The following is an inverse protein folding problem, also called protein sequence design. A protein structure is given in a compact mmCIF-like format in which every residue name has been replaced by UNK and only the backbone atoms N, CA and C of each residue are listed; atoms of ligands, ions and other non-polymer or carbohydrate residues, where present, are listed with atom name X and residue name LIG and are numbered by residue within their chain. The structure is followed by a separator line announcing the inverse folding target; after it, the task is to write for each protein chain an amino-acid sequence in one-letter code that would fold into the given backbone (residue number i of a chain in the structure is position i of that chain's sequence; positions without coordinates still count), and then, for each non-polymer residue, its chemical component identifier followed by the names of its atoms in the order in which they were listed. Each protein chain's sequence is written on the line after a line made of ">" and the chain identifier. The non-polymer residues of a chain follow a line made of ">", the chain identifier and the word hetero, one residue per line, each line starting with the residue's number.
data_IF_467976143563
#
_entry.id   IF_467976143563
#
_cell.length_a   1.000
_cell.length_b   1.000
_cell.length_c   1.000
_cell.angle_alpha   90.00
_cell.angle_beta   90.00
_cell.angle_gamma   90.00
#
_symmetry.space_group_name_H-M   'P 1'
#
loop_
_entity.id
_entity.type
_entity.pdbx_description
1 polymer ?
#
# COMPACT_ATOMS: atom_id res chain seq x y z
N UNK A 1 26.15 23.62 20.52
CA UNK A 1 24.84 24.28 21.53
C UNK A 1 23.65 23.02 21.03
N UNK A 2 23.52 22.38 22.39
CA UNK A 2 22.88 21.23 22.75
C UNK A 2 21.26 21.39 22.70
N UNK A 3 20.62 22.52 21.88
CA UNK A 3 19.07 22.61 22.01
C UNK A 3 18.39 21.28 22.60
N UNK A 4 17.94 20.47 23.35
CA UNK A 4 16.88 19.77 23.11
C UNK A 4 16.16 20.67 22.74
N UNK A 5 15.78 20.41 21.28
CA UNK A 5 14.41 20.81 20.80
C UNK A 5 13.35 19.67 21.62
N UNK A 6 11.97 20.48 22.09
CA UNK A 6 11.10 19.42 22.71
C UNK A 6 10.86 18.98 21.99
N UNK A 7 10.80 17.33 22.53
CA UNK A 7 10.11 16.48 21.88
C UNK A 7 8.67 16.59 21.60
N UNK A 8 8.11 16.07 20.13
CA UNK A 8 6.65 16.15 19.71
C UNK A 8 5.92 15.32 20.51
N UNK A 9 5.22 15.61 20.68
CA UNK A 9 3.72 14.04 21.02
C UNK A 9 3.26 13.65 19.46
N UNK A 10 2.60 12.40 19.78
CA UNK A 10 2.45 11.73 18.32
C UNK A 10 1.00 13.07 17.60
N UNK A 11 0.45 13.42 18.47
CA UNK A 11 -0.71 14.24 17.83
C UNK A 11 -0.26 15.41 17.56
N UNK A 12 0.91 15.91 18.16
CA UNK A 12 1.80 17.83 17.19
C UNK A 12 2.53 17.40 16.77
N UNK A 13 2.98 16.21 16.10
CA UNK A 13 4.07 15.51 15.27
C UNK A 13 3.39 15.36 13.90
N UNK A 14 1.65 14.60 13.96
CA UNK A 14 1.10 14.25 12.81
C UNK A 14 0.74 15.79 12.52
N UNK A 15 -0.06 17.06 13.28
CA UNK A 15 -0.61 18.17 12.70
C UNK A 15 0.37 18.80 12.05
N UNK A 16 1.50 18.88 12.68
CA UNK A 16 3.12 19.60 11.76
C UNK A 16 3.32 18.78 10.66
N UNK A 17 3.12 17.61 10.64
CA UNK A 17 3.49 16.81 8.74
C UNK A 17 2.24 17.32 8.09
N UNK A 18 1.07 17.59 8.42
CA UNK A 18 0.07 17.83 7.95
C UNK A 18 -0.07 19.54 7.46
N UNK A 19 0.46 20.47 8.44
CA UNK A 19 0.37 21.91 7.76
C UNK A 19 1.78 21.83 6.92
N UNK A 20 2.56 21.47 6.87
CA UNK A 20 3.77 21.38 6.40
C UNK A 20 3.65 20.81 4.99
N UNK A 21 3.08 19.65 5.26
CA UNK A 21 2.73 18.90 3.37
C UNK A 21 1.51 20.06 2.79
N UNK A 22 0.82 20.70 3.36
CA UNK A 22 -0.23 21.42 2.59
C UNK A 22 0.34 22.74 2.42
N UNK A 23 1.14 23.27 2.70
CA UNK A 23 1.88 24.45 2.51
C UNK A 23 2.59 24.40 1.43
N UNK A 24 3.51 23.44 0.96
CA UNK A 24 4.24 23.14 0.27
C UNK A 24 3.47 22.63 -1.14
N UNK A 25 2.44 21.75 -0.78
CA UNK A 25 1.18 21.35 -2.15
C UNK A 25 0.82 22.97 -2.13
N UNK A 26 0.39 23.49 -1.55
CA UNK A 26 -0.33 24.87 -1.89
C UNK A 26 0.55 25.93 -2.66
N UNK A 27 1.39 25.98 -2.36
CA UNK A 27 3.04 26.44 -2.66
C UNK A 27 3.14 26.32 -4.33
N UNK A 28 3.08 24.87 -4.51
CA UNK A 28 3.97 24.75 -5.74
C UNK A 28 2.52 24.51 -6.67
N UNK A 29 1.28 24.41 -6.37
CA UNK A 29 0.09 24.10 -6.87
C UNK A 29 0.03 25.98 -7.63
N UNK A 30 0.40 27.11 -6.84
CA UNK A 30 0.13 28.49 -6.86
C UNK A 30 1.60 28.90 -7.82
N UNK A 31 2.59 28.21 -7.50
CA UNK A 31 3.70 28.46 -8.60
C UNK A 31 3.39 27.63 -9.67
N UNK A 32 2.80 26.17 -10.06
CA UNK A 32 2.15 26.13 -11.12
C UNK A 32 1.40 26.79 -11.73
N UNK A 33 0.82 27.40 -11.34
CA UNK A 33 -0.22 28.12 -11.85
C UNK A 33 -0.14 29.97 -12.40
N UNK A 34 0.37 30.26 -11.35
CA UNK A 34 1.31 31.51 -11.85
C UNK A 34 2.20 31.35 -12.75
N UNK A 35 3.37 29.81 -13.19
CA UNK A 35 3.69 30.20 -14.47
C UNK A 35 2.57 29.91 -15.55
N UNK A 36 1.60 29.26 -15.69
CA UNK A 36 0.72 28.60 -16.67
C UNK A 36 0.03 30.72 -17.44
N UNK A 37 -0.30 31.40 -16.42
CA UNK A 37 -0.85 32.04 -16.80
C UNK A 37 -0.06 33.34 -16.78
N UNK A 38 1.05 33.45 -16.52
CA UNK A 38 2.07 34.70 -16.14
C UNK A 38 3.26 33.87 -16.78
N UNK A 39 3.84 33.26 -17.09
CA UNK A 39 5.11 32.38 -17.03
C UNK A 39 5.87 33.20 -16.41
N UNK A 40 5.69 33.66 -15.27
CA UNK A 40 6.20 33.85 -13.47
C UNK A 40 6.98 32.23 -13.23
N UNK A 41 8.85 31.91 -12.92
CA UNK A 41 8.98 31.73 -12.37
C UNK A 41 9.01 31.60 -10.97
N UNK A 42 9.13 30.51 -9.94
CA UNK A 42 9.15 30.30 -8.86
C UNK A 42 11.16 30.89 -8.22
N UNK A 43 10.99 31.46 -6.96
CA UNK A 43 12.45 31.92 -6.60
C UNK A 43 13.23 31.10 -6.31
N UNK A 44 14.05 31.11 -6.43
CA UNK A 44 15.18 29.79 -6.16
C UNK A 44 15.48 30.28 -5.07
N UNK A 45 15.65 31.07 -4.31
CA UNK A 45 15.87 31.38 -2.65
C UNK A 45 14.97 30.48 -2.32
N UNK A 46 13.22 31.19 -1.99
CA UNK A 46 12.22 30.38 -1.37
C UNK A 46 12.27 29.08 -1.11
N UNK A 47 13.31 28.47 -2.44
CA UNK A 47 12.34 26.82 -3.08
C UNK A 47 14.24 26.27 -2.20
N UNK A 48 15.20 27.25 -2.29
CA UNK A 48 16.59 26.44 -1.31
C UNK A 48 16.14 26.47 0.24
N UNK A 49 15.11 27.21 0.57
CA UNK A 49 14.95 27.81 1.94
C UNK A 49 13.59 26.60 2.41
N UNK A 50 13.05 25.55 1.37
CA UNK A 50 12.28 24.18 1.74
C UNK A 50 10.52 24.76 0.99
N UNK A 51 10.81 25.61 -0.27
CA UNK A 51 8.97 25.88 -0.27
C UNK A 51 8.49 24.97 -0.81
N UNK A 52 9.12 23.50 -1.47
CA UNK A 52 8.33 22.54 -2.33
C UNK A 52 8.28 21.30 -2.23
N UNK A 53 9.10 21.21 -0.61
CA UNK A 53 9.66 20.08 -0.03
C UNK A 53 8.83 19.26 0.51
N UNK A 54 8.52 17.50 1.01
CA UNK A 54 8.17 16.97 1.70
C UNK A 54 8.64 17.58 2.82
N UNK A 55 7.55 17.17 4.25
CA UNK A 55 8.24 17.18 5.81
C UNK A 55 9.10 15.97 5.52
N UNK A 56 9.38 15.97 6.72
CA UNK A 56 10.80 15.00 7.54
C UNK A 56 10.37 14.80 8.65
N UNK A 57 10.23 13.29 8.89
CA UNK A 57 9.76 13.15 10.18
C UNK A 57 10.96 11.96 10.59
N UNK A 58 11.57 12.81 12.32
CA UNK A 58 12.21 11.90 12.25
C UNK A 58 12.12 11.03 14.16
N UNK A 59 12.16 10.20 14.34
CA UNK A 59 12.49 9.43 16.14
C UNK A 59 13.54 9.06 16.34
N UNK A 60 14.20 9.80 17.55
CA UNK A 60 15.24 9.34 17.85
C UNK A 60 14.80 8.12 19.46
N UNK A 61 15.93 7.36 19.84
CA UNK A 61 16.08 6.64 20.67
C UNK A 61 17.06 6.70 21.39
N UNK A 62 17.28 6.76 22.34
CA UNK A 62 18.52 6.88 23.28
C UNK A 62 19.28 5.54 23.77
N UNK A 63 18.41 4.48 23.35
CA UNK A 63 18.69 3.05 23.69
C UNK A 63 18.56 2.77 25.49
N UNK A 64 18.27 3.75 26.28
CA UNK A 64 17.35 3.68 27.46
C UNK A 64 16.65 2.17 28.19
N UNK A 65 16.73 1.70 28.58
CA UNK A 65 15.89 0.73 29.49
C UNK A 65 14.41 1.10 28.95
N UNK A 66 13.50 0.10 28.20
CA UNK A 66 12.43 0.39 27.78
C UNK A 66 11.11 -0.55 28.40
N UNK A 67 9.73 -0.55 28.26
CA UNK A 67 8.30 -1.07 28.68
C UNK A 67 8.14 -2.24 27.37
N UNK A 68 8.55 -1.80 26.36
CA UNK A 68 8.55 -2.41 25.57
C UNK A 68 8.02 -3.96 24.81
N UNK A 69 7.02 -4.24 24.69
CA UNK A 69 7.09 -6.31 24.56
C UNK A 69 8.10 -6.83 23.45
N UNK A 70 9.16 -7.56 24.06
CA UNK A 70 9.87 -8.02 23.05
C UNK A 70 9.43 -8.98 21.99
N UNK A 71 8.21 -9.44 22.15
CA UNK A 71 7.26 -10.32 21.20
C UNK A 71 6.78 -9.57 19.98
N UNK A 72 6.53 -8.53 20.28
CA UNK A 72 6.05 -7.64 19.06
C UNK A 72 6.84 -7.80 18.34
N UNK A 73 6.00 -8.30 17.26
CA UNK A 73 6.62 -8.05 15.73
C UNK A 73 6.76 -6.78 15.13
N UNK A 74 6.05 -5.54 15.01
CA UNK A 74 6.45 -4.15 14.82
C UNK A 74 6.35 -3.27 16.21
N UNK A 75 6.71 -1.98 15.44
CA UNK A 75 6.92 -0.73 16.28
C UNK A 75 7.78 -0.90 17.07
N UNK A 76 9.15 -1.09 16.92
CA UNK A 76 10.40 -1.82 17.97
C UNK A 76 11.80 -0.83 17.08
N UNK A 77 12.87 -0.99 18.35
CA UNK A 77 14.14 -0.49 17.95
C UNK A 77 14.88 -1.65 17.83
N UNK A 78 16.14 -1.67 17.04
CA UNK A 78 16.64 -2.53 16.93
C UNK A 78 18.15 -2.08 17.60
N UNK A 79 18.46 -0.82 17.16
CA UNK A 79 19.30 -0.15 17.84
C UNK A 79 19.18 1.29 18.65
N UNK A 80 19.78 2.01 19.24
CA UNK A 80 19.97 3.48 19.88
C UNK A 80 20.31 4.42 18.47
N UNK A 81 19.42 5.19 18.05
CA UNK A 81 19.90 6.12 16.87
C UNK A 81 18.73 7.10 17.00
N UNK A 82 18.93 7.84 15.08
CA UNK A 82 17.93 8.98 14.99
C UNK A 82 17.70 7.62 13.61
N UNK A 83 16.25 7.82 13.57
CA UNK A 83 15.56 6.75 12.47
C UNK A 83 14.66 7.66 11.74
N UNK A 84 14.55 8.57 10.34
CA UNK A 84 14.07 9.47 9.66
C UNK A 84 13.35 9.02 8.32
N UNK A 85 12.66 10.11 8.18
CA UNK A 85 12.07 9.47 6.38
C UNK A 85 10.79 10.53 6.12
N UNK A 86 11.09 10.77 4.61
CA UNK A 86 10.10 11.93 4.06
C UNK A 86 8.55 11.16 4.62
N UNK A 87 7.43 12.28 4.74
CA UNK A 87 6.19 11.46 4.47
C UNK A 87 5.41 12.37 3.70
N UNK A 88 4.60 11.74 2.80
CA UNK A 88 3.68 12.55 2.24
C UNK A 88 1.96 12.00 2.20
N UNK A 89 1.08 12.69 2.10
CA UNK A 89 -0.03 12.47 2.42
C UNK A 89 -0.45 12.72 3.56
N UNK A 90 0.01 13.16 4.72
CA UNK A 90 -0.47 12.93 6.15
C UNK A 90 -1.80 12.26 6.51
N UNK A 91 -2.68 13.05 5.71
CA UNK A 91 -4.21 13.05 5.75
C UNK A 91 -4.81 11.63 6.04
N UNK A 92 -4.11 10.97 4.54
CA UNK A 92 -4.42 9.62 4.17
C UNK A 92 -3.72 8.37 4.98
N UNK A 93 -2.34 8.66 5.96
CA UNK A 93 -1.30 8.19 6.54
C UNK A 93 -2.10 8.49 7.67
N UNK A 94 -2.94 9.19 8.33
CA UNK A 94 -3.15 9.53 9.81
C UNK A 94 -3.38 8.55 10.80
N UNK A 95 -4.48 7.67 10.52
CA UNK A 95 -4.54 6.31 11.58
C UNK A 95 -3.10 5.47 11.50
N UNK A 96 -2.41 5.02 10.70
CA UNK A 96 -1.31 4.67 10.56
C UNK A 96 -0.24 4.92 11.36
N UNK A 97 0.04 6.32 10.86
CA UNK A 97 1.32 7.44 11.45
C UNK A 97 1.04 7.60 13.10
N UNK A 98 -0.02 7.89 13.75
CA UNK A 98 -0.48 7.24 14.88
C UNK A 98 -0.53 6.93 15.33
N UNK A 99 -1.00 5.44 15.24
CA UNK A 99 -0.78 3.97 15.72
C UNK A 99 0.56 3.87 16.00
N UNK A 100 1.71 4.12 14.95
CA UNK A 100 3.33 3.40 14.96
C UNK A 100 4.05 4.74 16.24
N UNK A 101 3.71 6.11 15.92
CA UNK A 101 4.25 6.83 16.72
C UNK A 101 3.78 6.58 18.24
N UNK A 102 2.56 6.20 18.43
CA UNK A 102 2.22 6.28 19.83
C UNK A 102 2.61 5.28 20.07
N UNK A 103 3.06 3.94 19.59
CA UNK A 103 4.05 2.60 19.88
C UNK A 103 5.39 2.80 20.75
N UNK A 104 6.00 3.76 19.76
CA UNK A 104 7.13 4.56 19.76
C UNK A 104 7.70 5.06 21.03
N UNK A 105 6.52 6.18 21.40
CA UNK A 105 6.60 7.53 22.16
C UNK A 105 6.19 6.63 23.29
N UNK A 106 4.89 5.66 23.77
CA UNK A 106 4.66 5.07 25.44
C UNK A 106 5.96 4.21 25.69
N UNK A 107 5.95 3.16 24.94
CA UNK A 107 6.91 2.16 24.92
C UNK A 107 8.44 2.21 25.17
N UNK A 108 9.11 3.25 24.47
CA UNK A 108 10.42 3.52 24.45
C UNK A 108 10.40 4.87 24.86
N UNK A 109 9.77 5.84 25.22
CA UNK A 109 10.28 7.25 25.21
C UNK A 109 10.70 8.05 24.35
N UNK A 110 10.27 7.40 23.09
CA UNK A 110 11.39 8.13 21.97
C UNK A 110 10.90 9.61 21.04
N UNK A 111 11.87 10.12 21.25
CA UNK A 111 12.11 11.55 20.73
C UNK A 111 11.69 11.83 19.53
N UNK A 112 10.64 12.60 19.10
CA UNK A 112 9.69 12.46 17.95
C UNK A 112 9.93 14.34 17.15
N UNK A 113 10.56 14.32 16.20
CA UNK A 113 10.90 15.65 15.48
C UNK A 113 10.00 15.54 14.11
N UNK A 114 9.83 16.73 13.56
CA UNK A 114 9.23 16.82 12.32
C UNK A 114 9.83 18.28 11.82
N UNK A 115 10.70 18.01 10.82
CA UNK A 115 11.49 19.05 9.94
C UNK A 115 11.24 19.12 8.45
N UNK A 116 11.84 20.13 7.91
CA UNK A 116 11.56 20.09 6.25
C UNK A 116 12.78 19.59 6.02
N UNK A 117 12.73 18.39 4.71
CA UNK A 117 13.33 17.47 4.26
C UNK A 117 14.43 18.12 2.63
N UNK A 118 15.04 17.65 2.23
CA UNK A 118 15.79 17.76 1.35
C UNK A 118 15.13 17.60 -0.18
N UNK A 119 14.23 17.22 -0.10
CA UNK A 119 13.70 16.51 -1.44
C UNK A 119 12.30 17.12 -1.56
N UNK A 120 12.12 17.84 -2.65
CA UNK A 120 11.14 18.89 -3.58
C UNK A 120 10.15 17.48 -3.62
N UNK A 121 8.83 18.03 -3.81
CA UNK A 121 7.44 17.18 -4.56
C UNK A 121 7.58 17.61 -5.95
N UNK A 122 7.45 16.42 -6.58
CA UNK A 122 7.24 16.64 -8.09
C UNK A 122 6.13 16.77 -8.41
N UNK A 123 6.07 18.00 -9.43
CA UNK A 123 4.69 18.67 -9.75
C UNK A 123 3.35 17.48 -10.48
N UNK A 124 3.34 16.63 -10.73
CA UNK A 124 2.51 15.87 -11.21
C UNK A 124 1.88 14.93 -9.81
N UNK A 125 3.04 14.96 -8.90
CA UNK A 125 1.58 14.68 -8.03
C UNK A 125 0.66 15.53 -7.14
N UNK A 126 0.79 16.98 -7.44
CA UNK A 126 0.37 17.67 -7.02
C UNK A 126 -0.94 18.54 -7.75
N UNK A 127 -0.65 18.15 -9.14
CA UNK A 127 -1.66 18.19 -10.15
C UNK A 127 -2.97 16.86 -9.99
N UNK A 128 -4.00 17.63 -9.87
CA UNK A 128 -5.58 16.19 -10.25
C UNK A 128 -5.80 16.63 -11.16
N UNK A 129 -5.66 15.20 -11.89
CA UNK A 129 -4.84 14.58 -13.24
C UNK A 129 -6.55 14.81 -14.63
N UNK A 130 -6.99 15.61 -14.06
CA UNK A 130 -8.74 16.43 -14.94
C UNK A 130 -8.72 18.11 -14.85
N UNK A 131 -7.66 18.40 -14.73
CA UNK A 131 -7.94 20.13 -14.19
C UNK A 131 -6.64 20.63 -15.79
N UNK A 132 -5.56 20.35 -15.92
CA UNK A 132 -4.41 21.10 -17.08
C UNK A 132 -4.74 20.27 -18.45
N UNK A 133 -5.45 20.59 -19.21
CA UNK A 133 -4.79 20.16 -20.65
C UNK A 133 -3.30 21.30 -21.05
N UNK A 134 -2.63 20.85 -21.03
CA UNK A 134 -1.33 21.59 -21.26
C UNK A 134 -1.09 21.04 -22.87
N UNK A 135 -0.57 22.12 -23.64
CA UNK A 135 0.18 22.29 -24.51
C UNK A 135 1.41 21.78 -24.20
N UNK A 136 2.49 21.47 -25.71
CA UNK A 136 3.84 20.76 -25.81
C UNK A 136 4.43 21.75 -25.17
N UNK A 137 4.23 23.14 -25.87
CA UNK A 137 5.42 23.79 -25.12
C UNK A 137 5.28 24.43 -23.35
N UNK A 138 4.38 24.49 -23.09
CA UNK A 138 4.13 24.34 -21.74
C UNK A 138 4.75 22.76 -20.47
N UNK A 139 4.31 22.01 -21.36
CA UNK A 139 4.84 20.82 -20.59
C UNK A 139 6.04 20.72 -20.65
N UNK A 140 7.19 21.22 -21.84
CA UNK A 140 8.49 21.34 -21.58
C UNK A 140 8.89 22.19 -20.85
N UNK A 141 8.13 23.10 -20.44
CA UNK A 141 8.83 24.42 -19.75
C UNK A 141 8.64 24.03 -18.09
N UNK A 142 7.69 22.84 -17.79
CA UNK A 142 7.33 22.76 -16.77
C UNK A 142 8.61 21.40 -15.96
N UNK A 143 8.82 20.25 -17.06
CA UNK A 143 10.27 19.86 -16.65
C UNK A 143 11.44 19.89 -16.58
N UNK A 144 11.34 21.53 -17.27
CA UNK A 144 12.30 22.02 -17.38
C UNK A 144 12.68 23.26 -15.74
N UNK A 145 11.67 23.64 -15.07
CA UNK A 145 11.73 24.73 -13.96
C UNK A 145 11.49 24.17 -12.82
N UNK A 146 9.94 23.14 -13.05
CA UNK A 146 9.78 22.52 -11.85
C UNK A 146 10.26 20.87 -11.64
N UNK A 147 10.20 20.74 -10.03
CA UNK A 147 10.36 19.28 -9.64
C UNK A 147 9.52 18.26 -10.47
N UNK A 148 10.78 17.39 -11.33
CA UNK A 148 10.20 16.14 -11.77
C UNK A 148 10.41 14.89 -11.70
N UNK A 149 9.40 13.72 -11.24
CA UNK A 149 9.75 12.66 -11.27
C UNK A 149 11.07 12.03 -11.80
N UNK A 150 12.04 11.59 -11.18
CA UNK A 150 13.73 11.06 -11.50
C UNK A 150 13.14 9.54 -10.33
N UNK A 151 13.39 9.16 -11.78
CA UNK A 151 13.19 7.25 -11.54
C UNK A 151 14.21 7.14 -10.26
N UNK A 152 15.49 7.65 -11.10
CA UNK A 152 16.77 6.99 -10.32
C UNK A 152 16.50 7.17 -8.73
N UNK A 153 15.69 7.99 -8.55
CA UNK A 153 15.72 9.05 -7.00
C UNK A 153 14.38 7.89 -6.47
N UNK A 154 13.83 7.21 -7.40
CA UNK A 154 12.46 6.56 -6.44
C UNK A 154 12.98 4.80 -6.66
N UNK A 155 13.69 4.72 -5.22
CA UNK A 155 14.21 2.96 -4.79
C UNK A 155 13.01 2.40 -3.76
N UNK A 156 13.58 1.13 -3.86
CA UNK A 156 13.12 0.42 -2.62
C UNK A 156 14.07 -0.48 -2.16
N UNK A 157 15.26 0.60 -1.59
CA UNK A 157 16.44 -0.02 -0.90
C UNK A 157 16.35 -0.29 0.29
N UNK A 158 15.41 0.29 1.21
CA UNK A 158 15.30 0.04 2.22
C UNK A 158 14.36 -1.09 2.95
N UNK A 159 13.28 -1.29 1.34
CA UNK A 159 12.42 -2.58 1.59
C UNK A 159 13.34 -3.69 1.89
N UNK A 160 14.08 -3.78 0.21
CA UNK A 160 14.77 -4.68 -0.20
C UNK A 160 16.05 -4.76 1.07
N UNK A 161 16.41 -4.44 1.83
CA UNK A 161 17.34 -4.24 3.01
C UNK A 161 18.93 -4.02 1.88
N UNK A 162 18.46 -3.06 1.16
CA UNK A 162 20.43 -2.82 0.37
C UNK A 162 20.59 -1.31 1.03
N UNK A 163 19.89 -0.60 1.64
CA UNK A 163 19.86 0.56 2.78
C UNK A 163 21.29 0.47 3.77
N UNK A 164 22.24 0.74 3.76
CA UNK A 164 23.53 0.89 4.45
C UNK A 164 23.61 2.31 5.41
N UNK A 165 22.99 2.24 6.42
CA UNK A 165 23.02 3.52 7.07
C UNK A 165 24.28 3.82 8.22
N UNK A 166 24.76 4.89 7.11
CA UNK A 166 25.92 5.54 7.99
C UNK A 166 25.40 6.16 9.54
N UNK A 167 24.72 7.35 9.44
CA UNK A 167 24.61 8.56 10.23
C UNK A 167 22.61 8.23 10.78
N UNK A 168 22.05 8.14 9.73
CA UNK A 168 20.63 8.21 10.64
C UNK A 168 19.99 6.84 9.53
N UNK A 169 18.81 5.67 10.30
CA UNK A 169 18.40 4.99 10.10
C UNK A 169 16.87 5.31 9.33
N UNK A 170 16.42 4.10 8.63
CA UNK A 170 15.18 4.50 8.03
C UNK A 170 13.95 4.14 8.97
N UNK A 171 13.00 5.22 8.71
CA UNK A 171 11.83 4.72 10.11
C UNK A 171 10.84 3.93 9.43
N UNK A 172 10.70 4.19 8.24
CA UNK A 172 9.55 3.17 7.35
C UNK A 172 10.35 2.57 5.79
N UNK A 173 9.33 1.73 5.57
CA UNK A 173 9.99 0.64 4.23
C UNK A 173 9.67 2.01 3.22
N UNK A 174 8.82 2.89 3.28
CA UNK A 174 9.40 3.49 1.75
C UNK A 174 9.35 4.96 2.53
N UNK A 175 9.77 5.79 1.68
CA UNK A 175 10.06 7.43 1.16
C UNK A 175 8.79 7.80 0.76
N UNK A 176 8.44 9.30 0.70
CA UNK A 176 7.49 10.17 0.48
C UNK A 176 7.49 9.83 -0.83
N UNK A 177 8.32 9.88 -2.16
CA UNK A 177 8.41 10.01 -3.43
C UNK A 177 7.98 8.84 -3.90
N UNK A 178 8.72 7.06 -3.37
CA UNK A 178 8.19 5.97 -3.73
C UNK A 178 6.74 6.20 -3.02
N UNK A 179 6.03 6.46 -2.00
CA UNK A 179 4.49 6.17 -1.91
C UNK A 179 3.79 6.92 -2.95
N UNK A 180 4.39 8.42 -3.10
CA UNK A 180 3.40 9.20 -4.21
C UNK A 180 3.61 8.67 -5.79
N UNK A 181 4.60 7.73 -6.19
CA UNK A 181 4.47 7.25 -7.36
C UNK A 181 4.09 6.01 -7.72
N UNK A 182 3.33 5.44 -6.47
CA UNK A 182 2.63 4.09 -5.99
C UNK A 182 1.07 4.71 -5.71
N UNK A 183 0.82 5.71 -5.17
CA UNK A 183 -0.50 5.92 -5.32
C UNK A 183 -1.21 6.51 -6.71
N UNK A 184 -0.35 7.03 -7.12
CA UNK A 184 -0.64 7.48 -8.74
C UNK A 184 -0.85 6.53 -9.16
N UNK A 185 0.03 5.50 -9.53
CA UNK A 185 0.23 4.34 -10.44
C UNK A 185 -0.98 3.42 -9.63
N UNK A 186 -1.58 3.15 -8.60
CA UNK A 186 -2.48 2.12 -8.22
C UNK A 186 -4.02 3.38 -8.69
N UNK A 187 -3.70 3.85 -8.22
CA UNK A 187 -4.91 4.80 -9.27
C UNK A 187 -5.31 5.05 -10.42
N UNK A 188 -3.97 4.78 -11.18
CA UNK A 188 -4.08 4.60 -12.85
C UNK A 188 -4.54 3.01 -13.20
N UNK A 189 -3.86 2.26 -12.22
CA UNK A 189 -4.21 0.33 -12.72
C UNK A 189 -5.57 0.17 -12.05
N UNK A 190 -6.07 0.61 -11.32
CA UNK A 190 -7.47 0.18 -10.19
C UNK A 190 -8.53 1.03 -11.04
N UNK A 191 -8.14 2.28 -11.24
CA UNK A 191 -9.61 3.03 -11.57
C UNK A 191 -10.22 3.27 -10.42
N UNK A 192 -9.38 3.13 -8.88
CA UNK A 192 -9.91 3.65 -7.83
C UNK A 192 -9.55 4.59 -6.88
N UNK A 193 -10.21 5.85 -5.97
CA UNK A 193 -8.90 6.51 -5.28
C UNK A 193 -8.33 5.62 -4.17
N UNK A 194 -7.44 6.05 -3.88
CA UNK A 194 -6.04 5.16 -3.03
C UNK A 194 -6.90 5.53 -1.21
N UNK A 195 -7.84 6.00 -1.37
CA UNK A 195 -8.45 6.61 0.45
C UNK A 195 -9.84 5.48 0.46
N UNK A 196 -9.87 4.68 -0.99
CA UNK A 196 -11.06 3.25 -0.51
C UNK A 196 -10.37 1.92 -0.23
N UNK A 197 -9.06 2.15 -0.69
CA UNK A 197 -8.31 0.84 0.04
C UNK A 197 -8.53 0.37 1.59
N UNK A 198 -9.01 -0.66 1.53
CA UNK A 198 -9.34 -1.07 3.03
C UNK A 198 -8.02 -2.67 3.47
N UNK A 199 -7.50 -2.94 4.45
CA UNK A 199 -6.55 -3.36 5.44
C UNK A 199 -6.99 -5.23 5.18
N UNK A 200 -7.84 -5.43 4.28
CA UNK A 200 -7.85 -6.64 3.57
C UNK A 200 -8.12 -7.09 2.21
N UNK A 201 -7.03 -7.78 1.65
CA UNK A 201 -7.12 -7.39 0.05
C UNK A 201 -7.46 -8.89 0.00
N UNK A 202 -8.08 -8.94 -1.51
CA UNK A 202 -8.31 -10.28 -2.62
C UNK A 202 -7.98 -9.76 -3.33
N UNK A 203 -6.77 -10.81 -4.15
CA UNK A 203 -6.80 -10.66 -5.32
C UNK A 203 -7.06 -11.96 -5.63
N UNK A 204 -7.68 -11.46 -7.62
CA UNK A 204 -8.35 -12.60 -8.19
C UNK A 204 -7.80 -12.20 -9.97
N UNK A 205 -7.73 -14.03 -10.24
CA UNK A 205 -7.40 -13.74 -11.62
C UNK A 205 -8.76 -14.03 -12.90
N UNK A 206 -10.01 -14.29 -12.10
CA UNK A 206 -10.94 -14.47 -12.92
C UNK A 206 -12.39 -13.21 -12.41
N UNK A 207 -12.60 -12.97 -13.90
CA UNK A 207 -13.61 -12.01 -13.74
C UNK A 207 -15.16 -12.09 -12.86
N UNK A 208 -15.54 -13.60 -12.64
CA UNK A 208 -16.59 -13.89 -12.37
C UNK A 208 -16.29 -13.83 -10.79
N UNK A 209 -15.57 -14.03 -10.42
CA UNK A 209 -15.29 -13.77 -8.74
C UNK A 209 -15.84 -11.86 -8.42
N UNK A 210 -15.53 -11.12 -9.30
CA UNK A 210 -15.98 -9.91 -9.56
C UNK A 210 -17.47 -10.21 -9.10
N UNK A 211 -18.30 -10.54 -10.08
CA UNK A 211 -19.46 -10.27 -10.15
C UNK A 211 -20.42 -11.08 -8.65
N UNK A 212 -19.09 -11.90 -8.41
CA UNK A 212 -20.07 -12.65 -7.08
C UNK A 212 -19.80 -11.48 -5.78
N UNK A 213 -18.79 -11.01 -5.97
CA UNK A 213 -18.17 -9.84 -4.40
C UNK A 213 -18.65 -8.77 -5.12
N UNK A 214 -18.98 -8.55 -5.75
CA UNK A 214 -20.11 -7.48 -6.07
C UNK A 214 -21.63 -7.67 -5.46
N UNK A 215 -22.13 -8.74 -6.36
CA UNK A 215 -23.77 -9.13 -5.64
C UNK A 215 -23.92 -9.44 -4.39
N UNK A 216 -22.30 -9.70 -3.59
CA UNK A 216 -22.70 -10.46 -2.09
C UNK A 216 -22.50 -8.51 -1.54
N UNK A 217 -21.23 -7.92 -2.06
CA UNK A 217 -21.19 -6.21 -1.40
C UNK A 217 -22.41 -5.82 -1.33
N UNK A 218 -23.41 -6.04 -2.10
CA UNK A 218 -24.79 -5.03 -2.37
C UNK A 218 -25.56 -5.64 -1.77
N UNK A 219 -26.02 -6.50 -1.31
CA UNK A 219 -26.44 -7.24 -0.08
C UNK A 219 -25.98 -6.92 1.07
N UNK A 220 -24.67 -7.33 0.86
CA UNK A 220 -23.96 -6.83 2.61
C UNK A 220 -24.61 -4.99 2.82
N UNK A 221 -24.36 -4.36 1.92
CA UNK A 221 -24.91 -3.07 2.30
C UNK A 221 -26.38 -2.62 2.56
N UNK A 222 -27.29 -3.71 1.99
CA UNK A 222 -28.62 -3.53 2.08
C UNK A 222 -29.22 -3.97 3.43
N UNK A 223 -28.46 -5.04 3.58
CA UNK A 223 -28.16 -5.81 5.38
C UNK A 223 -28.09 -4.53 6.66
N UNK A 224 -28.91 -4.51 7.09
CA UNK A 224 -28.85 -3.36 8.23
C UNK A 224 -27.51 -3.82 9.56
N UNK A 225 -27.85 -5.45 9.78
CA UNK A 225 -27.12 -5.99 10.62
C UNK A 225 -25.27 -5.71 10.13
N UNK A 226 -25.05 -6.00 9.01
CA UNK A 226 -23.97 -5.80 8.01
C UNK A 226 -23.13 -4.62 8.73
N UNK A 227 -21.88 -4.74 9.03
CA UNK A 227 -20.87 -3.24 8.90
C UNK A 227 -20.59 -2.32 7.71
N UNK A 228 -21.14 -2.99 6.54
CA UNK A 228 -20.34 -2.38 5.40
C UNK A 228 -21.42 -1.29 4.94
N UNK A 229 -21.63 -0.34 4.49
CA UNK A 229 -22.06 0.79 4.30
C UNK A 229 -21.79 1.22 2.69
N UNK A 230 -20.87 1.12 2.53
CA UNK A 230 -20.34 1.56 0.71
C UNK A 230 -19.70 0.30 -0.21
N UNK A 231 -20.13 0.60 -1.31
CA UNK A 231 -18.83 -0.23 -1.91
C UNK A 231 -18.32 1.21 -3.21
N UNK A 232 -17.00 1.18 -3.15
CA UNK A 232 -16.23 1.95 -4.51
C UNK A 232 -15.91 0.72 -5.44
N UNK A 233 -16.23 1.29 -6.55
CA UNK A 233 -16.41 0.23 -7.84
C UNK A 233 -15.02 1.28 -9.18
N UNK A 234 -14.53 0.40 -9.63
CA UNK A 234 -13.56 0.76 -10.40
C UNK A 234 -14.16 1.58 -11.67
N UNK A 235 -13.70 2.47 -11.76
CA UNK A 235 -14.45 3.66 -13.06
C UNK A 235 -15.08 4.68 -12.19
N UNK A 236 -14.87 4.60 -10.72
CA UNK A 236 -15.44 5.86 -10.19
C UNK A 236 -17.00 5.86 -9.62
N UNK A 237 -17.46 4.91 -9.73
CA UNK A 237 -19.05 4.43 -9.41
C UNK A 237 -18.95 4.23 -7.53
N UNK A 238 -19.93 4.80 -6.89
CA UNK A 238 -20.21 4.83 -5.57
C UNK A 238 -21.54 4.26 -5.48
N UNK A 239 -21.45 3.04 -4.83
CA UNK A 239 -22.86 2.63 -4.20
C UNK A 239 -23.04 2.60 -2.75
N UNK A 240 -24.00 3.05 -2.62
CA UNK A 240 -24.39 2.80 -1.00
C UNK A 240 -26.01 2.38 -0.86
N UNK A 241 -26.41 2.04 0.42
CA UNK A 241 -27.88 1.44 0.52
C UNK A 241 -28.99 2.52 -0.28
N UNK A 242 -28.67 3.95 -0.09
CA UNK A 242 -29.76 4.87 -1.01
C UNK A 242 -29.84 4.84 -2.58
N UNK A 243 -28.48 3.77 -2.76
CA UNK A 243 -28.45 4.03 -4.57
C UNK A 243 -29.65 3.10 -5.43
N UNK A 244 -30.04 3.78 -6.44
CA UNK A 244 -31.52 2.90 -7.10
C UNK A 244 -30.34 2.21 -8.41
N UNK A 245 -30.72 1.07 -7.88
CA UNK A 245 -30.74 -0.64 -9.19
C UNK A 245 -28.90 -0.80 -8.98
N UNK A 246 -28.01 -1.01 -7.92
CA UNK A 246 -26.48 -1.02 -7.69
C UNK A 246 -26.65 -2.27 -8.29
N UNK A 247 -27.60 -2.94 -9.19
CA UNK A 247 -26.58 -4.54 -9.57
C UNK A 247 -26.84 -3.70 -11.33
N UNK A 248 -26.96 -2.70 -12.08
CA UNK A 248 -27.15 -2.18 -13.37
C UNK A 248 -25.67 -1.20 -12.73
N UNK A 249 -24.45 -0.78 -11.89
CA UNK A 249 -23.83 0.20 -11.80
C UNK A 249 -22.47 -0.77 -11.70
N UNK A 250 -22.52 -2.12 -12.22
CA UNK A 250 -20.97 -2.58 -12.64
C UNK A 250 -21.08 -2.33 -14.41
N UNK A 251 -20.33 -0.98 -14.79
CA UNK A 251 -20.07 -1.30 -15.73
C UNK A 251 -19.40 -1.67 -16.58
N UNK A 252 -19.15 -2.34 -17.84
CA UNK A 252 -18.12 -3.32 -18.67
C UNK A 252 -17.26 -2.49 -19.20
N UNK A 253 -17.45 -0.80 -19.06
CA UNK A 253 -16.03 -0.27 -19.70
C UNK A 253 -15.12 -0.23 -17.86
N UNK A 254 -15.34 -0.77 -17.13
CA UNK A 254 -14.20 -0.63 -16.00
C UNK A 254 -12.97 -1.47 -16.46
N UNK A 255 -13.29 -2.82 -17.15
CA UNK A 255 -12.27 -3.45 -17.65
C UNK A 255 -11.79 -3.15 -18.85
N UNK A 256 -12.26 -2.02 -20.10
CA UNK A 256 -11.51 -1.17 -20.80
C UNK A 256 -10.64 -0.53 -20.40
N UNK A 257 -10.77 0.76 -19.67
CA UNK A 257 -9.83 1.48 -18.81
C UNK A 257 -8.80 1.33 -17.93
N UNK A 258 -9.10 0.14 -17.38
CA UNK A 258 -7.95 -0.19 -16.03
C UNK A 258 -7.77 -1.31 -16.29
N UNK A 259 -5.90 -1.43 -15.89
CA UNK A 259 -5.62 -3.07 -16.11
C UNK A 259 -5.86 -4.23 -14.72
N UNK A 260 -6.05 -3.83 -14.15
CA UNK A 260 -6.19 -4.21 -12.60
C UNK A 260 -7.38 -3.74 -11.65
N UNK A 261 -8.72 -3.33 -12.21
CA UNK A 261 -9.69 -3.05 -11.61
C UNK A 261 -9.92 -3.30 -10.49
N UNK A 262 -10.06 -2.71 -9.20
CA UNK A 262 -10.07 -2.72 -7.61
C UNK A 262 -11.99 -2.43 -7.54
N UNK A 263 -12.46 -3.19 -6.19
CA UNK A 263 -13.84 -2.96 -5.83
C UNK A 263 -12.92 -2.65 -4.01
N UNK A 264 -14.00 -1.93 -3.94
CA UNK A 264 -13.47 -1.77 -2.49
C UNK A 264 -14.91 -1.93 -1.39
N UNK A 265 -15.00 -2.66 -0.56
CA UNK A 265 -16.49 -2.82 -0.13
C UNK A 265 -16.40 -2.18 1.80
N UNK A 266 -16.62 -1.16 2.35
CA UNK A 266 -16.18 -0.05 3.13
C UNK A 266 -16.97 -0.15 4.29
N UNK A 267 -16.29 -0.18 5.20
CA UNK A 267 -16.91 0.09 6.42
C UNK A 267 -16.58 1.17 7.38
N UNK A 268 -16.95 1.91 8.06
CA UNK A 268 -17.54 2.87 9.00
C UNK A 268 -15.64 3.08 9.89
N UNK A 269 -15.28 1.79 10.24
CA UNK A 269 -14.07 2.02 10.88
C UNK A 269 -12.79 1.40 9.92
N UNK A 270 -13.45 1.55 8.33
CA UNK A 270 -11.96 1.19 7.77
C UNK A 270 -11.70 0.14 7.61
N UNK A 271 -12.30 -1.45 8.03
CA UNK A 271 -12.14 -2.08 8.17
C UNK A 271 -12.35 -3.48 7.06
N UNK A 272 -13.28 -2.72 6.10
CA UNK A 272 -13.68 -3.25 4.81
C UNK A 272 -12.90 -4.52 4.42
N UNK A 273 -13.59 -4.70 2.92
CA UNK A 273 -12.58 -6.03 2.21
C UNK A 273 -11.99 -5.06 0.80
N UNK A 274 -11.01 -5.23 0.29
CA UNK A 274 -10.83 -4.80 -1.02
C UNK A 274 -10.58 -5.73 -2.21
N UNK A 275 -11.24 -5.94 -3.42
CA UNK A 275 -10.87 -7.03 -4.13
C UNK A 275 -10.15 -6.48 -5.51
N UNK A 276 -9.33 -7.17 -5.57
CA UNK A 276 -8.62 -6.18 -7.12
C UNK A 276 -8.20 -7.78 -7.58
N UNK A 277 -8.86 -7.72 -8.99
CA UNK A 277 -8.94 -8.46 -10.05
C UNK A 277 -7.47 -8.02 -10.79
N UNK A 278 -6.20 -8.86 -10.89
CA UNK A 278 -4.85 -8.65 -11.46
C UNK A 278 -4.89 -9.55 -12.47
N UNK A 279 -5.92 -10.29 -13.14
CA UNK A 279 -6.04 -10.85 -14.39
C UNK A 279 -4.75 -11.67 -14.25
N UNK A 280 -3.84 -11.94 -15.27
CA UNK A 280 -3.01 -13.16 -15.49
C UNK A 280 -1.43 -12.53 -15.83
N UNK A 281 -0.90 -13.45 -15.50
CA UNK A 281 1.04 -13.17 -15.72
C UNK A 281 1.53 -12.32 -14.17
N UNK A 282 2.60 -12.96 -13.73
CA UNK A 282 3.65 -12.73 -12.71
C UNK A 282 4.16 -11.43 -13.07
N UNK A 283 3.83 -10.82 -13.78
CA UNK A 283 4.13 -9.61 -14.07
C UNK A 283 3.09 -8.13 -13.68
N UNK A 284 2.01 -8.71 -13.84
CA UNK A 284 0.75 -7.88 -13.00
C UNK A 284 0.87 -7.97 -11.59
N UNK A 285 0.71 -9.62 -11.64
CA UNK A 285 0.98 -9.53 -9.91
C UNK A 285 1.86 -8.66 -9.26
N UNK A 286 3.25 -8.94 -9.20
CA UNK A 286 4.48 -7.89 -9.26
C UNK A 286 4.29 -6.37 -8.59
N UNK A 287 3.32 -5.85 -10.16
CA UNK A 287 3.60 -4.19 -10.46
C UNK A 287 2.34 -4.37 -9.21
N UNK A 288 0.83 -4.83 -9.04
CA UNK A 288 0.16 -4.28 -8.21
C UNK A 288 0.64 -4.46 -7.09
N UNK A 289 1.44 -5.32 -6.07
CA UNK A 289 2.13 -5.61 -5.06
C UNK A 289 2.69 -4.62 -4.89
N UNK A 290 3.66 -4.30 -5.52
CA UNK A 290 4.96 -2.83 -5.63
C UNK A 290 4.07 -2.04 -5.05
N UNK A 291 3.11 -1.37 -5.99
CA UNK A 291 2.69 -0.23 -5.52
C UNK A 291 1.12 -0.34 -4.10
N UNK A 292 1.01 -1.28 -4.29
CA UNK A 292 -0.29 -1.60 -3.06
C UNK A 292 0.41 -1.66 -1.65
N UNK A 293 1.93 -1.96 -1.97
CA UNK A 293 2.74 -2.06 -0.44
C UNK A 293 2.94 -0.75 0.21
N UNK A 294 2.50 0.46 -0.51
CA UNK A 294 3.16 1.67 0.34
C UNK A 294 1.44 1.98 1.06
N UNK A 295 0.25 1.17 1.03
CA UNK A 295 -0.69 0.99 1.28
C UNK A 295 -0.49 0.62 3.09
N UNK A 296 0.31 -0.24 3.57
CA UNK A 296 0.30 -1.06 4.36
C UNK A 296 -0.62 -1.95 4.87
N UNK A 297 -1.21 -2.76 3.77
CA UNK A 297 -1.96 -3.95 3.90
C UNK A 297 -2.01 -5.07 5.38
N UNK A 298 -3.10 -5.62 5.83
CA UNK A 298 -2.51 -6.21 7.25
C UNK A 298 -2.59 -7.28 6.55
N UNK A 299 -3.35 -8.22 5.32
CA UNK A 299 -3.32 -9.29 4.67
C UNK A 299 -3.25 -8.89 3.08
N UNK A 300 -3.03 -9.77 2.52
CA UNK A 300 -4.03 -9.79 1.05
C UNK A 300 -3.85 -11.31 0.80
N UNK A 301 -4.69 -11.94 -0.27
CA UNK A 301 -4.63 -13.05 0.10
C UNK A 301 -5.17 -13.94 -1.85
N UNK A 302 -4.63 -14.87 -2.20
CA UNK A 302 -4.83 -14.98 -3.85
C UNK A 302 -5.68 -15.77 -4.01
N UNK A 303 -7.54 -15.67 -4.57
CA UNK A 303 -8.02 -16.65 -4.40
C UNK A 303 -8.88 -16.41 -6.04
N UNK A 304 -7.90 -17.62 -6.78
CA UNK A 304 -8.24 -18.15 -8.11
C UNK A 304 -7.75 -18.93 -8.67
N UNK A 305 -8.31 -19.25 -10.03
CA UNK A 305 -8.07 -20.67 -10.68
C UNK A 305 -6.77 -21.11 -10.79
N UNK A 306 -6.81 -22.51 -10.61
CA UNK A 306 -5.59 -23.28 -10.46
C UNK A 306 -5.97 -24.56 -11.25
N UNK A 307 -4.62 -25.01 -12.35
CA UNK A 307 -4.72 -26.24 -12.73
C UNK A 307 -4.13 -27.51 -11.67
N UNK A 308 -5.10 -28.75 -11.34
CA UNK A 308 -5.10 -29.26 -10.51
C UNK A 308 -4.13 -30.78 -11.58
N UNK A 309 -2.59 -31.00 -10.71
CA UNK A 309 -1.63 -31.91 -11.29
C UNK A 309 -1.65 -33.16 -11.06
N UNK A 310 -2.69 -33.45 -10.28
CA UNK A 310 -2.61 -35.09 -9.34
C UNK A 310 -3.64 -35.67 -10.13
N UNK A 311 -3.88 -36.82 -10.26
CA UNK A 311 -5.47 -38.02 -10.77
C UNK A 311 -6.48 -37.36 -9.37
N UNK A 312 -6.08 -37.72 -8.84
CA UNK A 312 -7.07 -37.69 -7.78
C UNK A 312 -7.74 -36.09 -6.98
N UNK A 313 -7.50 -35.13 -8.04
CA UNK A 313 -7.81 -34.12 -7.44
C UNK A 313 -9.06 -33.58 -8.54
N UNK A 314 -10.51 -33.60 -8.37
CA UNK A 314 -11.52 -33.27 -9.27
C UNK A 314 -11.40 -31.18 -9.47
N UNK A 315 -12.28 -31.07 -10.65
CA UNK A 315 -12.62 -29.75 -10.97
C UNK A 315 -13.68 -28.99 -9.93
N UNK A 316 -12.66 -27.95 -9.14
CA UNK A 316 -13.84 -27.49 -7.87
C UNK A 316 -13.20 -27.83 -6.99
N UNK A 317 -12.57 -28.77 -6.47
CA UNK A 317 -11.39 -29.05 -5.16
C UNK A 317 -10.16 -27.16 -4.97
N UNK A 318 -10.03 -27.25 -4.03
CA UNK A 318 -9.12 -26.26 -3.48
C UNK A 318 -8.15 -26.79 -3.22
N UNK A 319 -6.87 -25.96 -3.09
CA UNK A 319 -5.47 -25.80 -3.41
C UNK A 319 -5.23 -24.85 -2.23
N UNK A 320 -5.02 -25.44 -0.88
CA UNK A 320 -4.27 -24.41 0.20
C UNK A 320 -2.24 -24.84 0.01
N UNK A 321 -1.55 -23.77 -0.47
CA UNK A 321 -0.42 -24.10 -0.89
C UNK A 321 0.32 -23.49 0.01
N UNK A 322 1.33 -24.34 0.28
CA UNK A 322 2.25 -24.15 1.79
C UNK A 322 3.69 -24.08 1.45
N UNK A 323 3.95 -24.18 0.03
CA UNK A 323 5.13 -23.67 -0.32
C UNK A 323 4.78 -23.67 -1.72
N UNK A 324 5.99 -23.03 -2.56
CA UNK A 324 6.06 -22.05 -3.85
C UNK A 324 7.13 -22.86 -4.13
N UNK A 325 6.76 -23.33 -6.08
CA UNK A 325 8.30 -23.39 -6.56
C UNK A 325 8.37 -22.27 -7.83
N UNK A 326 9.15 -21.43 -7.77
CA UNK A 326 9.28 -19.72 -8.29
C UNK A 326 9.90 -20.13 -9.50
N UNK A 327 8.69 -20.60 -10.60
CA UNK A 327 9.27 -20.61 -12.10
C UNK A 327 8.52 -19.25 -12.95
N UNK A 328 8.64 -18.52 -11.88
CA UNK A 328 7.76 -16.79 -12.12
C UNK A 328 8.80 -15.74 -12.76
N UNK A 329 9.96 -15.83 -12.95
CA UNK A 329 11.32 -15.16 -13.21
C UNK A 329 11.27 -14.13 -12.86
N UNK A 330 10.10 -13.14 -12.32
CA UNK A 330 9.74 -11.24 -12.10
C UNK A 330 10.59 -11.10 -11.10
N UNK A 331 11.29 -11.67 -9.77
CA UNK A 331 11.67 -11.64 -9.11
C UNK A 331 12.23 -12.16 -8.67
N UNK A 332 13.02 -13.04 -9.57
CA UNK A 332 14.65 -13.66 -9.31
C UNK A 332 15.84 -12.68 -8.82
N UNK A 333 15.81 -11.42 -9.71
CA UNK A 333 17.04 -10.77 -9.18
C UNK A 333 16.93 -9.77 -8.03
N UNK A 334 16.03 -10.03 -6.91
CA UNK A 334 15.79 -9.17 -6.04
C UNK A 334 15.53 -10.22 -4.63
N UNK A 335 14.96 -11.22 -5.01
CA UNK A 335 15.04 -12.09 -4.15
C UNK A 335 15.23 -13.89 -5.02
N UNK A 336 16.28 -14.37 -4.93
CA UNK A 336 17.12 -15.42 -5.51
C UNK A 336 16.01 -16.79 -5.15
N UNK A 337 15.86 -17.75 -6.35
CA UNK A 337 15.06 -18.75 -5.80
C UNK A 337 15.07 -19.52 -4.64
N UNK A 338 15.90 -19.69 -4.48
CA UNK A 338 16.96 -20.61 -3.14
C UNK A 338 16.43 -19.92 -2.07
N UNK A 339 16.06 -18.90 -1.96
CA UNK A 339 15.70 -18.66 -0.72
C UNK A 339 14.30 -18.83 -0.17
N UNK A 340 14.12 -19.25 0.68
CA UNK A 340 12.82 -20.02 1.13
C UNK A 340 11.40 -18.78 1.36
N UNK A 341 10.06 -18.96 1.20
CA UNK A 341 9.47 -18.91 1.22
C UNK A 341 8.08 -19.56 2.01
N UNK A 342 8.60 -18.97 3.28
CA UNK A 342 7.53 -19.68 3.93
C UNK A 342 5.82 -19.19 4.37
N UNK A 343 5.21 -20.29 4.62
CA UNK A 343 3.51 -19.99 4.84
C UNK A 343 4.15 -19.46 6.41
N UNK A 344 2.83 -18.49 6.52
CA UNK A 344 2.19 -17.65 7.55
C UNK A 344 0.97 -18.53 8.24
N UNK A 345 1.73 -19.20 9.28
CA UNK A 345 0.78 -20.35 10.41
C UNK A 345 -0.68 -19.36 10.57
N UNK A 346 -0.80 -18.15 10.84
CA UNK A 346 -2.07 -17.65 11.35
C UNK A 346 -3.07 -17.62 10.16
N UNK A 347 -2.29 -17.61 8.76
CA UNK A 347 -3.21 -17.22 7.58
C UNK A 347 -3.62 -18.70 7.28
N UNK A 348 -2.47 -19.32 7.09
CA UNK A 348 -2.98 -21.04 7.03
C UNK A 348 -4.10 -21.25 7.64
N UNK A 349 -4.14 -21.17 9.03
CA UNK A 349 -4.97 -21.54 9.82
C UNK A 349 -6.51 -21.11 9.52
N UNK A 350 -6.75 -20.05 9.36
CA UNK A 350 -7.67 -18.87 8.96
C UNK A 350 -8.52 -19.55 7.39
N UNK A 351 -7.06 -19.88 6.75
CA UNK A 351 -8.18 -20.40 5.05
C UNK A 351 -8.65 -21.88 5.32
N UNK A 352 -7.43 -23.16 6.39
CA UNK A 352 -8.15 -24.14 6.51
C UNK A 352 -9.75 -23.89 7.14
N UNK A 353 -9.60 -23.29 8.07
CA UNK A 353 -11.26 -23.24 8.85
C UNK A 353 -11.98 -22.26 8.58
N UNK A 354 -11.78 -21.28 7.62
CA UNK A 354 -12.53 -20.99 6.70
C UNK A 354 -13.61 -22.02 5.49
N UNK A 355 -12.29 -22.73 5.06
CA UNK A 355 -12.81 -23.66 4.01
C UNK A 355 -13.76 -25.03 4.68
N UNK A 356 -13.32 -25.34 6.14
CA UNK A 356 -13.98 -26.26 6.61
C UNK A 356 -15.66 -25.43 6.98
N UNK A 357 -16.07 -24.24 7.48
CA UNK A 357 -16.89 -23.47 7.39
C UNK A 357 -17.95 -23.64 6.50
N UNK A 358 -17.35 -23.29 5.49
CA UNK A 358 -17.86 -22.79 4.15
C UNK A 358 -18.38 -24.01 3.07
N UNK A 359 -17.37 -25.11 3.41
CA UNK A 359 -17.71 -26.05 2.41
C UNK A 359 -18.63 -26.68 3.02
N UNK A 360 -19.01 -26.81 4.42
CA UNK A 360 -19.78 -27.70 5.25
C UNK A 360 -19.02 -28.78 5.62
N UNK A 361 -17.82 -29.28 5.71
CA UNK A 361 -16.90 -30.38 5.56
C UNK A 361 -16.11 -30.48 7.06
N UNK A 362 -16.70 -30.51 8.01
CA UNK A 362 -16.00 -30.49 9.50
C UNK A 362 -14.68 -31.97 9.57
N UNK A 363 -13.95 -31.15 10.62
CA UNK A 363 -13.05 -32.16 11.01
C UNK A 363 -11.85 -33.07 9.98
N UNK A 364 -11.77 -33.66 9.36
CA UNK A 364 -10.87 -34.58 8.67
C UNK A 364 -11.39 -34.69 6.92
N UNK A 365 -12.73 -34.46 7.03
CA UNK A 365 -13.84 -34.75 5.64
C UNK A 365 -13.32 -33.47 4.74
N UNK A 366 -12.74 -32.70 5.19
CA UNK A 366 -12.48 -31.28 4.26
C UNK A 366 -11.04 -32.01 3.27
N UNK A 367 -10.71 -32.70 3.95
CA UNK A 367 -9.05 -33.16 3.02
C UNK A 367 -10.29 -34.03 1.62
N UNK A 368 -11.06 -34.10 1.64
CA UNK A 368 -11.74 -35.39 -0.15
C UNK A 368 -11.84 -33.62 -0.49
N UNK A 369 -11.85 -32.30 -0.45
CA UNK A 369 -11.76 -31.63 -1.02
C UNK A 369 -10.92 -29.92 -1.11
N UNK A 370 -10.03 -30.12 0.07
CA UNK A 370 -9.03 -29.56 0.18
C UNK A 370 -8.18 -29.92 0.28
N UNK A 371 -6.83 -30.06 -0.72
CA UNK A 371 -5.53 -30.26 -0.28
C UNK A 371 -4.24 -29.10 -0.47
N UNK A 372 -3.76 -29.84 0.64
CA UNK A 372 -2.56 -28.75 1.28
C UNK A 372 -1.12 -29.20 0.41
N UNK A 373 -0.50 -28.47 -0.80
CA UNK A 373 0.40 -28.48 -1.34
C UNK A 373 1.24 -27.73 -1.70
N UNK A 374 2.33 -28.02 -2.26
CA UNK A 374 3.46 -26.84 -2.71
C UNK A 374 2.82 -26.57 -4.30
N UNK A 375 2.79 -25.32 -4.42
CA UNK A 375 2.19 -25.21 -5.70
C UNK A 375 3.05 -24.32 -6.46
N UNK A 376 3.14 -24.19 -8.15
CA UNK A 376 3.95 -23.66 -8.89
C UNK A 376 3.50 -23.26 -9.56
N UNK A 377 3.88 -21.91 -9.57
CA UNK A 377 3.15 -20.23 -10.59
C UNK A 377 4.29 -20.74 -12.29
N UNK A 378 3.63 -21.52 -12.87
CA UNK A 378 3.90 -20.85 -14.42
C UNK A 378 4.14 -19.99 -14.70
N UNK A 379 5.45 -19.26 -15.80
CA UNK A 379 5.26 -17.91 -16.19
C UNK A 379 3.73 -17.86 -16.83
N UNK A 380 2.71 -18.27 -16.82
CA UNK A 380 1.46 -17.74 -17.13
C UNK A 380 0.64 -17.65 -16.06
N UNK A 381 0.90 -18.08 -14.99
CA UNK A 381 -0.73 -18.43 -13.55
C UNK A 381 0.07 -17.60 -12.62
N UNK A 382 -0.55 -16.24 -12.24
CA UNK A 382 0.15 -15.17 -11.04
C UNK A 382 0.02 -15.90 -9.91
N UNK A 383 1.32 -15.72 -9.09
CA UNK A 383 1.20 -16.98 -7.78
C UNK A 383 1.27 -15.68 -6.76
N UNK A 384 0.59 -14.77 -6.65
CA UNK A 384 1.03 -13.69 -4.95
C UNK A 384 1.00 -14.52 -3.96
N UNK A 385 2.36 -14.77 -3.35
CA UNK A 385 2.34 -15.13 -1.87
C UNK A 385 1.78 -13.87 -1.43
N UNK A 386 0.52 -14.41 -0.33
CA UNK A 386 0.38 -13.68 0.86
C UNK A 386 1.48 -12.88 1.36
N UNK A 387 1.96 -11.28 1.67
CA UNK A 387 3.03 -10.70 2.29
C UNK A 387 2.41 -9.57 3.08
N UNK A 388 1.69 -10.17 4.17
CA UNK A 388 1.20 -9.55 5.20
C UNK A 388 2.25 -7.94 5.46
N UNK A 389 1.97 -7.05 4.70
CA UNK A 389 3.02 -5.65 4.95
C UNK A 389 2.72 -4.89 5.71
N UNK A 390 1.97 -4.62 6.72
CA UNK A 390 2.15 -4.50 8.18
C UNK A 390 3.15 -5.13 9.11
N UNK A 391 3.31 -6.33 8.31
CA UNK A 391 3.95 -7.42 9.40
C UNK A 391 5.65 -7.93 9.22
N UNK A 392 5.88 -6.68 8.40
CA UNK A 392 7.88 -6.67 7.97
C UNK A 392 8.74 -5.69 8.72
N UNK A 393 7.71 -5.19 9.67
CA UNK A 393 8.93 -3.85 10.36
C UNK A 393 10.14 -4.84 11.00
N UNK A 394 11.23 -4.84 10.66
CA UNK A 394 12.55 -4.95 11.67
C UNK A 394 12.73 -6.29 11.25
N UNK A 395 12.80 -6.92 9.81
CA UNK A 395 13.74 -7.66 9.80
C UNK A 395 15.37 -7.02 9.10
N UNK A 396 15.77 -6.58 9.70
CA UNK A 396 17.20 -5.90 9.73
C UNK A 396 17.85 -7.45 9.86
N UNK A 397 18.15 -8.27 8.72
CA UNK A 397 19.03 -9.60 8.88
C UNK A 397 20.62 -8.83 9.41
N UNK A 398 20.51 -8.72 10.90
CA UNK A 398 22.24 -8.81 11.16
C UNK A 398 23.31 -10.19 10.59
N UNK A 399 24.05 -9.33 9.94
CA UNK A 399 25.36 -10.40 11.00
C UNK A 399 26.38 -9.58 11.57
#
# INVERSE_FOLDING_TARGET
>A
MNIKAASLTPEQALAELEARYEASVTALRKAIGDYIDHNTLPDTEARAEGLFVYPQLSVSWDGADHKALKTRAWGRFTHAGCYTTTITNPKLFRNYLLEQLTLLYQDYGAHIRVELSQHEIPYPYVIDGSTLTLDRSMSAGLTRYFPTTELSQIGDETADGLFHPTEFYPLSHFDARRVDFSLARLRHYTGTPAEHFQPYVLFTNYTRYVDEFVSWGCSQILDPDSPYIALSCAGGIWITAETEAPEQAISDLAWKKHQMPAWHLITHDGKGITLINIGVGPANAKTICDHLAVLRPDVWLMIGHCGGLRESQAIGDYVLAHAYLRDDHVLDAVLPPDIPIPSIAEVQRALYDATKQVSGMPGEEVKQRLRTGRWSPPTTVTGSCAIPLRRCALISAGR
#
